data_IF_880709476385
#
_entry.id   IF_880709476385
#
_cell.length_a   1.000
_cell.length_b   1.000
_cell.length_c   1.000
_cell.angle_alpha   90.00
_cell.angle_beta   90.00
_cell.angle_gamma   90.00
#
_symmetry.space_group_name_H-M   'P 1'
#
loop_
_entity.id
_entity.type
_entity.pdbx_description
1 polymer ?
#
# COMPACT_ATOMS: atom_id res chain seq x y z
N UNK A 1 11.99 11.90 5.17
CA UNK A 1 10.86 11.08 4.53
C UNK A 1 11.33 10.24 5.48
N UNK A 2 9.80 9.26 5.51
CA UNK A 2 9.85 7.86 6.22
C UNK A 2 9.54 7.10 4.87
N UNK A 3 9.90 5.91 4.37
CA UNK A 3 9.70 4.98 3.49
C UNK A 3 9.32 3.97 3.75
N UNK A 4 8.00 3.33 3.54
CA UNK A 4 7.59 1.68 4.31
C UNK A 4 7.09 0.86 2.93
N UNK A 5 7.71 -0.33 2.69
CA UNK A 5 7.74 -1.12 2.03
C UNK A 5 6.65 -2.54 2.55
N UNK A 6 5.74 -2.87 2.24
CA UNK A 6 4.95 -3.85 2.82
C UNK A 6 4.13 -4.52 1.96
N UNK A 7 3.26 -5.34 1.89
CA UNK A 7 2.16 -6.26 1.11
C UNK A 7 1.30 -5.20 0.86
N UNK A 8 0.94 -5.21 -0.86
CA UNK A 8 -0.13 -4.75 -1.33
C UNK A 8 -1.24 -5.83 -1.17
N UNK A 9 -1.53 -5.73 -0.13
CA UNK A 9 -3.03 -5.90 0.32
C UNK A 9 -3.84 -5.29 1.47
N UNK A 10 -4.92 -5.22 2.14
CA UNK A 10 -5.26 -4.90 3.00
C UNK A 10 -5.01 -4.45 3.73
N UNK A 11 -4.34 -5.66 4.23
CA UNK A 11 -3.35 -5.96 5.70
C UNK A 11 -1.95 -5.01 5.90
N UNK A 12 -1.58 -4.94 4.27
CA UNK A 12 -0.42 -4.14 3.93
C UNK A 12 -0.88 -2.74 4.44
N UNK A 13 -1.74 -2.32 3.83
CA UNK A 13 -2.16 -1.11 3.73
C UNK A 13 -2.98 -0.76 4.99
N UNK A 14 -3.35 -1.20 6.21
CA UNK A 14 -3.72 -1.18 7.30
C UNK A 14 -2.57 -0.75 8.15
N UNK A 15 -1.37 -1.91 8.19
CA UNK A 15 -0.24 -1.72 8.81
C UNK A 15 0.54 0.01 8.22
N UNK A 16 0.73 -0.08 6.98
CA UNK A 16 1.30 1.64 6.57
C UNK A 16 -0.01 2.42 7.03
N UNK A 17 -0.73 2.36 7.14
CA UNK A 17 -1.71 3.49 7.66
C UNK A 17 -1.66 3.66 9.13
N UNK A 18 -1.13 2.63 10.02
CA UNK A 18 -0.89 2.56 11.30
C UNK A 18 0.18 3.25 11.91
N UNK A 19 1.41 3.34 11.13
CA UNK A 19 2.77 3.90 10.88
C UNK A 19 2.10 5.33 10.46
N UNK A 20 1.75 5.39 9.33
CA UNK A 20 1.33 7.13 9.32
C UNK A 20 0.69 7.74 10.70
N UNK A 21 -0.60 6.74 11.40
CA UNK A 21 -0.97 7.71 12.53
C UNK A 21 0.63 7.77 13.20
N UNK A 22 0.76 6.38 14.02
CA UNK A 22 2.48 7.14 14.82
C UNK A 22 2.98 8.13 14.41
N UNK A 23 3.60 8.44 13.10
CA UNK A 23 4.58 9.51 12.32
C UNK A 23 3.92 10.65 12.62
N UNK A 24 2.62 11.07 12.94
CA UNK A 24 2.06 12.39 12.93
C UNK A 24 2.19 12.80 13.91
N UNK A 25 2.62 11.77 15.30
CA UNK A 25 3.06 12.27 16.37
C UNK A 25 4.45 13.27 16.83
N UNK A 26 5.22 12.72 15.96
CA UNK A 26 6.70 13.37 15.76
C UNK A 26 6.09 14.35 14.55
N UNK A 27 4.91 14.91 13.64
CA UNK A 27 5.09 15.64 12.84
C UNK A 27 6.04 15.19 11.65
N UNK A 28 6.01 13.55 11.13
CA UNK A 28 6.20 12.96 10.13
C UNK A 28 5.15 12.18 9.31
N UNK A 29 5.54 12.08 8.35
CA UNK A 29 4.98 11.15 7.01
C UNK A 29 5.65 10.16 6.85
N UNK A 30 4.83 9.27 6.87
CA UNK A 30 4.99 8.49 6.29
C UNK A 30 5.16 7.74 4.26
N UNK A 31 5.73 7.62 3.25
CA UNK A 31 5.61 7.20 2.02
C UNK A 31 5.65 5.72 1.72
N UNK A 32 4.31 5.13 1.16
CA UNK A 32 4.87 3.99 0.74
C UNK A 32 5.41 3.87 -0.64
N UNK A 33 6.66 2.87 -0.45
CA UNK A 33 7.32 2.46 -1.69
C UNK A 33 7.03 1.33 -1.97
N UNK A 34 7.17 0.99 -3.31
CA UNK A 34 6.92 -0.05 -3.91
C UNK A 34 5.47 -0.55 -3.99
N UNK A 35 4.40 -0.02 -3.39
CA UNK A 35 2.98 -0.49 -2.98
C UNK A 35 2.13 -0.01 -4.10
N UNK A 36 2.75 0.10 -5.20
CA UNK A 36 1.72 0.53 -6.23
C UNK A 36 2.03 -0.09 -7.55
N UNK A 37 2.25 -1.22 -7.38
CA UNK A 37 2.88 -2.64 -8.58
C UNK A 37 1.67 -2.81 -9.25
N UNK A 38 1.97 -3.27 -10.78
CA UNK A 38 0.82 -3.26 -11.48
C UNK A 38 -0.30 -4.63 -10.89
N UNK A 39 -1.42 -4.11 -10.84
CA UNK A 39 -2.82 -4.72 -10.05
C UNK A 39 -2.96 -6.13 -10.83
N UNK A 40 -2.29 -6.15 -11.99
CA UNK A 40 -2.86 -7.71 -12.99
C UNK A 40 -1.47 -8.52 -12.48
N UNK A 41 -0.59 -8.44 -11.89
CA UNK A 41 0.32 -9.32 -11.26
C UNK A 41 0.34 -9.55 -9.84
N UNK A 42 0.30 -11.11 -8.86
CA UNK A 42 0.24 -11.19 -8.19
C UNK A 42 -0.05 -12.50 -7.33
N UNK A 43 -0.05 -13.07 -6.48
CA UNK A 43 -0.54 -14.51 -6.09
C UNK A 43 -2.27 -14.69 -6.03
N UNK A 44 -3.01 -14.04 -5.48
CA UNK A 44 -4.13 -13.88 -4.72
C UNK A 44 -4.94 -12.61 -5.51
N UNK A 45 -6.14 -12.91 -6.15
CA UNK A 45 -7.14 -11.69 -6.49
C UNK A 45 -7.61 -11.28 -5.05
N UNK A 46 -8.03 -10.06 -5.10
CA UNK A 46 -8.39 -9.24 -3.91
C UNK A 46 -9.77 -9.09 -4.00
N UNK A 47 -10.16 -9.23 -3.18
CA UNK A 47 -11.83 -8.90 -3.65
C UNK A 47 -12.22 -7.81 -3.36
N UNK A 48 -13.11 -7.05 -3.99
CA UNK A 48 -14.18 -6.00 -4.31
C UNK A 48 -14.00 -5.28 -3.07
N UNK A 49 -14.60 -6.10 -1.79
CA UNK A 49 -14.55 -5.00 -0.34
C UNK A 49 -12.99 -4.64 -0.30
N UNK A 50 -12.16 -5.34 -0.58
CA UNK A 50 -10.75 -5.73 -0.11
C UNK A 50 -10.16 -4.02 -0.83
N UNK A 51 -10.87 -4.02 -1.82
CA UNK A 51 -9.90 -2.95 -3.12
C UNK A 51 -10.94 -1.61 -2.69
N UNK A 52 -11.77 -1.73 -2.35
CA UNK A 52 -12.93 -0.76 -1.69
C UNK A 52 -12.07 -0.13 -0.58
N UNK A 53 -12.02 -0.59 0.30
CA UNK A 53 -11.12 -0.76 1.56
C UNK A 53 -9.54 -0.01 1.48
N UNK A 54 -8.93 -0.58 0.41
CA UNK A 54 -7.52 -0.11 -0.09
C UNK A 54 -7.57 1.27 -0.53
N UNK A 55 -8.78 1.41 -1.17
CA UNK A 55 -8.97 2.73 -2.06
C UNK A 55 -9.65 3.75 -1.47
N UNK A 56 -10.08 3.37 -0.03
CA UNK A 56 -10.52 4.21 0.73
C UNK A 56 -9.26 5.28 1.98
N UNK A 57 -8.22 4.04 2.19
CA UNK A 57 -7.42 4.33 2.71
C UNK A 57 -6.71 5.17 2.11
N UNK A 58 -6.29 5.08 0.63
CA UNK A 58 -5.00 5.59 0.16
C UNK A 58 -5.85 6.96 -0.34
N UNK A 59 -7.20 7.12 -0.54
CA UNK A 59 -7.35 8.55 -1.09
C UNK A 59 -7.92 9.34 0.08
N UNK A 60 -8.10 8.79 1.47
CA UNK A 60 -8.20 9.55 3.07
C UNK A 60 -6.32 9.98 3.64
N UNK A 61 -5.20 9.70 2.90
CA UNK A 61 -3.79 9.35 2.86
C UNK A 61 -3.09 10.32 1.73
N UNK A 62 -3.78 10.54 0.65
CA UNK A 62 -3.23 10.93 -0.70
C UNK A 62 -2.29 9.75 -1.29
N UNK A 63 -2.53 8.47 -0.91
CA UNK A 63 -1.54 7.58 -1.78
C UNK A 63 -2.30 7.29 -2.87
N UNK A 64 -2.25 8.34 -3.61
CA UNK A 64 -3.21 8.19 -4.62
C UNK A 64 -2.74 7.25 -6.29
N UNK A 65 -1.42 7.02 -6.41
CA UNK A 65 -0.47 6.00 -6.67
C UNK A 65 -1.08 4.40 -6.86
N UNK A 66 -1.30 4.50 -5.31
CA UNK A 66 -1.68 3.13 -4.70
C UNK A 66 -3.54 2.37 -4.85
N UNK A 67 -3.87 3.65 -5.65
CA UNK A 67 -5.34 3.25 -5.32
C UNK A 67 -5.52 2.26 -6.59
N UNK A 68 -6.66 0.70 -6.68
CA UNK A 68 -6.75 -0.14 -7.25
C UNK A 68 -7.74 0.00 -8.34
N UNK A 69 -7.76 -1.47 -9.56
CA UNK A 69 -9.17 -0.89 -10.43
C UNK A 69 -9.24 -2.70 -10.22
N UNK A 70 -10.50 -3.05 -10.14
CA UNK A 70 -10.85 -4.66 -10.70
C UNK A 70 -10.13 -4.74 -12.04
N UNK A 71 -9.86 -5.81 -12.06
CA UNK A 71 -9.46 -7.02 -11.33
C UNK A 71 -8.00 -6.90 -10.51
N UNK A 72 -7.61 -6.70 -9.48
CA UNK A 72 -6.38 -6.51 -8.79
C UNK A 72 -5.70 -7.77 -8.05
N UNK A 73 -4.74 -8.10 -8.04
CA UNK A 73 -3.86 -8.95 -6.87
C UNK A 73 -3.07 -8.33 -5.72
N UNK A 74 -3.14 -9.19 -4.95
CA UNK A 74 -2.29 -8.88 -3.79
C UNK A 74 -1.25 -9.40 -3.99
N UNK A 75 0.03 -8.43 -3.47
CA UNK A 75 1.73 -8.76 -3.69
C UNK A 75 2.12 -9.06 -2.33
N UNK A 76 2.96 -9.87 -2.25
CA UNK A 76 3.85 -9.64 -1.20
C UNK A 76 4.96 -9.44 -1.51
N UNK A 77 5.86 -8.36 -0.59
CA UNK A 77 6.80 -7.78 -0.45
C UNK A 77 7.83 -9.07 -0.77
N UNK A 78 7.94 -10.09 -0.52
CA UNK A 78 8.98 -11.04 -0.72
C UNK A 78 8.93 -11.28 -2.19
N UNK A 79 8.14 -11.37 -2.59
CA UNK A 79 7.91 -11.70 -4.09
C UNK A 79 8.39 -10.82 -4.96
N UNK A 80 8.92 -9.37 -4.57
CA UNK A 80 9.34 -8.35 -5.74
C UNK A 80 11.09 -7.81 -4.99
N UNK A 81 11.72 -7.60 -6.22
CA UNK A 81 13.21 -7.02 -6.45
C UNK A 81 13.15 -5.55 -5.23
N UNK A 82 13.56 -5.74 -4.58
CA UNK A 82 13.69 -4.66 -3.57
C UNK A 82 14.47 -3.41 -4.23
N UNK A 83 13.81 -2.07 -3.84
CA UNK A 83 14.51 -1.19 -5.34
C UNK A 83 14.53 -0.07 -3.96
N UNK A 84 16.00 0.57 -4.18
CA UNK A 84 16.61 1.78 -3.14
C UNK A 84 15.13 2.70 -3.20
N UNK A 85 14.84 3.28 -2.23
CA UNK A 85 13.95 4.51 -2.53
C UNK A 85 14.79 5.91 -3.22
N UNK A 86 14.26 7.18 -3.32
CA UNK A 86 14.74 7.91 -3.93
C UNK A 86 15.02 9.44 -2.46
#
# INVERSE_FOLDING_TARGET
>A
PIYHWGDQDLGGFRILERLQRLAEVSGRQVTPWMMDQPANEGRKALSESDIHKINAICERRGWLSCRLTPPAMAREQESMELRQPP
#
